data_IF_947159133783
#
_entry.id   IF_947159133783
#
_cell.length_a   1.000
_cell.length_b   1.000
_cell.length_c   1.000
_cell.angle_alpha   90.00
_cell.angle_beta   90.00
_cell.angle_gamma   90.00
#
_symmetry.space_group_name_H-M   'P 1'
#
loop_
_entity.id
_entity.type
_entity.pdbx_description
1 polymer ?
#
# COMPACT_ATOMS: atom_id res chain seq x y z
N UNK A 1 9.77 34.01 -8.72
CA UNK A 1 10.51 32.95 -8.70
C UNK A 1 10.41 31.73 -7.90
N UNK A 2 10.13 31.47 -6.43
CA UNK A 2 10.19 31.41 -5.42
C UNK A 2 9.76 29.46 -5.04
N UNK A 3 8.02 30.07 -6.09
CA UNK A 3 7.15 29.63 -5.45
C UNK A 3 6.90 27.56 -5.93
N UNK A 4 7.51 27.76 -7.13
CA UNK A 4 7.33 26.15 -7.89
C UNK A 4 8.25 25.68 -7.33
N UNK A 5 9.40 25.89 -6.56
CA UNK A 5 10.54 24.96 -5.62
C UNK A 5 9.52 24.17 -4.26
N UNK A 6 8.45 24.76 -3.86
CA UNK A 6 8.26 24.43 -2.72
C UNK A 6 6.91 23.47 -3.04
N UNK A 7 5.83 23.27 -4.44
CA UNK A 7 5.06 22.60 -4.71
C UNK A 7 5.70 21.32 -4.74
N UNK A 8 6.93 21.10 -5.74
CA UNK A 8 7.27 20.18 -6.14
C UNK A 8 8.02 19.04 -4.78
N UNK A 9 8.20 19.95 -3.97
CA UNK A 9 8.97 19.64 -2.53
C UNK A 9 7.82 18.39 -1.48
N UNK A 10 6.89 19.44 -2.01
CA UNK A 10 5.28 18.85 -1.11
C UNK A 10 4.73 17.69 -1.63
N UNK A 11 4.89 17.50 -3.09
CA UNK A 11 4.37 16.21 -3.52
C UNK A 11 5.28 15.07 -3.68
N UNK A 12 6.39 15.44 -3.75
CA UNK A 12 7.43 14.40 -3.65
C UNK A 12 7.34 13.66 -1.87
N UNK A 13 7.51 15.01 -1.10
CA UNK A 13 6.94 14.41 0.81
C UNK A 13 5.93 13.15 0.56
N UNK A 14 4.74 13.81 0.03
CA UNK A 14 3.55 12.32 -0.02
C UNK A 14 4.03 11.51 -0.59
N UNK A 15 4.80 11.15 -2.04
CA UNK A 15 4.82 10.04 -2.54
C UNK A 15 5.66 9.21 -1.54
N UNK A 16 6.79 9.95 -1.03
CA UNK A 16 7.66 8.87 -0.20
C UNK A 16 6.87 8.53 1.50
N UNK A 17 6.34 9.37 1.64
CA UNK A 17 5.80 8.62 3.28
C UNK A 17 4.49 7.91 2.27
N UNK A 18 3.77 7.81 1.67
CA UNK A 18 2.33 6.87 0.93
C UNK A 18 3.62 5.73 0.47
N UNK A 19 4.33 5.84 -0.07
CA UNK A 19 5.32 4.25 -0.29
C UNK A 19 6.11 3.91 0.74
N UNK A 20 6.22 4.83 2.25
CA UNK A 20 6.80 3.61 3.11
C UNK A 20 5.94 3.37 4.04
N UNK A 21 4.88 4.20 4.14
CA UNK A 21 3.19 2.91 4.43
C UNK A 21 2.84 1.81 3.97
N UNK A 22 3.19 2.08 1.91
CA UNK A 22 2.72 1.22 1.62
C UNK A 22 3.42 -0.42 1.80
N UNK A 23 4.93 0.01 1.93
CA UNK A 23 6.17 -0.88 2.16
C UNK A 23 5.66 -2.15 3.57
N UNK A 24 5.14 -0.86 4.84
CA UNK A 24 4.77 -2.01 5.70
C UNK A 24 4.48 -3.11 5.40
N UNK A 25 3.03 -3.66 5.22
CA UNK A 25 2.24 -4.60 4.89
C UNK A 25 3.46 -5.81 3.37
N UNK A 26 4.40 -5.01 2.62
CA UNK A 26 4.96 -5.55 1.91
C UNK A 26 5.98 -6.45 2.56
N UNK A 27 6.86 -5.49 3.17
CA UNK A 27 7.46 -5.93 4.64
C UNK A 27 7.30 -7.24 5.71
N UNK A 28 6.24 -7.50 5.98
CA UNK A 28 5.64 -7.88 6.81
C UNK A 28 5.01 -9.80 6.23
N UNK A 29 4.28 -9.41 4.89
CA UNK A 29 3.95 -10.60 4.02
C UNK A 29 5.49 -10.86 3.32
N UNK A 30 6.48 -10.13 3.14
CA UNK A 30 7.70 -11.11 2.95
C UNK A 30 8.41 -11.61 3.87
N UNK A 31 8.31 -11.08 4.68
CA UNK A 31 9.17 -11.77 6.95
C UNK A 31 8.48 -12.90 6.77
N UNK A 32 7.27 -13.41 7.14
CA UNK A 32 6.44 -14.15 7.10
C UNK A 32 6.79 -15.23 5.68
N UNK A 33 6.52 -15.01 4.48
CA UNK A 33 7.14 -15.52 3.22
C UNK A 33 8.76 -16.63 3.74
N UNK A 34 9.41 -15.90 4.06
CA UNK A 34 10.98 -16.07 4.48
C UNK A 34 10.95 -17.19 5.68
N UNK A 35 10.05 -16.54 6.82
CA UNK A 35 10.25 -17.36 7.64
C UNK A 35 9.58 -19.22 7.32
N UNK A 36 8.20 -18.66 6.65
CA UNK A 36 7.43 -20.21 6.64
C UNK A 36 8.55 -21.25 5.44
N UNK A 37 8.65 -20.26 4.79
CA UNK A 37 9.65 -20.96 3.38
C UNK A 37 10.93 -21.86 3.84
N UNK A 38 11.82 -21.61 5.15
CA UNK A 38 13.05 -21.83 5.47
C UNK A 38 12.68 -22.82 6.86
N UNK A 39 11.33 -22.65 7.19
CA UNK A 39 10.97 -24.05 7.78
C UNK A 39 10.12 -25.14 7.03
N UNK A 40 10.16 -24.97 5.86
CA UNK A 40 9.65 -25.98 4.97
C UNK A 40 8.62 -26.07 4.54
N UNK A 41 7.61 -24.90 4.35
CA UNK A 41 6.18 -24.95 4.36
C UNK A 41 6.14 -24.15 3.08
N UNK A 42 5.46 -24.71 2.08
CA UNK A 42 4.91 -24.22 1.04
C UNK A 42 3.44 -23.02 1.20
N UNK A 43 3.22 -22.70 2.04
CA UNK A 43 2.26 -21.57 2.49
C UNK A 43 2.87 -20.56 2.39
N UNK A 44 4.28 -20.47 3.01
CA UNK A 44 4.99 -18.87 2.31
C UNK A 44 4.76 -18.59 1.06
N UNK A 45 4.67 -19.18 0.45
CA UNK A 45 4.48 -18.95 -1.41
C UNK A 45 3.03 -17.95 -0.88
N UNK A 46 1.98 -17.85 -0.22
CA UNK A 46 0.93 -17.66 -0.31
C UNK A 46 1.51 -15.69 -0.01
N UNK A 47 1.82 -15.76 0.73
CA UNK A 47 2.65 -14.23 1.54
C UNK A 47 3.06 -13.63 0.04
N UNK A 48 3.68 -14.09 -0.56
CA UNK A 48 4.11 -13.69 -1.44
C UNK A 48 3.46 -13.07 -2.76
N UNK A 49 2.15 -14.22 -3.41
CA UNK A 49 1.36 -13.58 -3.71
C UNK A 49 0.36 -12.62 -3.32
N UNK A 50 0.54 -12.62 -2.19
CA UNK A 50 -0.53 -11.33 -1.83
C UNK A 50 0.82 -9.66 -1.86
N UNK A 51 1.64 -10.22 -1.40
CA UNK A 51 2.69 -8.98 -1.67
C UNK A 51 2.86 -8.64 -2.93
N UNK A 52 2.89 -9.09 -4.04
CA UNK A 52 3.10 -8.91 -5.35
C UNK A 52 2.25 -7.72 -5.96
N UNK A 53 1.08 -7.98 -5.72
CA UNK A 53 -0.26 -6.78 -6.09
C UNK A 53 0.20 -5.10 -5.47
N UNK A 54 0.61 -5.55 -3.57
CA UNK A 54 1.24 -3.89 -3.29
C UNK A 54 2.30 -3.49 -3.98
N UNK A 55 3.44 -4.49 -4.30
CA UNK A 55 4.59 -3.92 -4.88
C UNK A 55 4.08 -3.18 -6.40
N UNK A 56 3.13 -3.78 -7.44
CA UNK A 56 2.98 -3.48 -8.41
C UNK A 56 2.10 -2.17 -8.34
N UNK A 57 1.16 -2.05 -7.14
CA UNK A 57 0.27 -0.88 -6.84
C UNK A 57 1.51 0.68 -6.44
N UNK A 58 2.88 -0.21 -5.96
CA UNK A 58 3.56 0.59 -5.28
C UNK A 58 4.12 1.83 -6.80
N UNK A 59 4.66 0.64 -7.36
CA UNK A 59 5.65 1.29 -9.19
C UNK A 59 4.58 2.10 -9.45
N UNK A 60 2.83 1.77 -9.49
CA UNK A 60 2.07 2.27 -9.86
C UNK A 60 1.88 3.87 -9.68
N UNK A 61 1.18 4.00 -8.22
CA UNK A 61 0.96 4.98 -7.81
C UNK A 61 2.58 6.14 -7.82
N UNK A 62 3.67 5.38 -8.06
CA UNK A 62 4.64 6.10 -8.39
C UNK A 62 4.78 7.02 -9.25
N UNK A 63 4.36 6.14 -10.62
CA UNK A 63 4.54 6.70 -11.63
C UNK A 63 3.77 7.40 -12.02
N UNK A 64 2.27 7.15 -11.71
CA UNK A 64 0.67 7.63 -12.29
C UNK A 64 0.17 7.52 -10.55
N UNK A 65 0.44 8.55 -9.75
CA UNK A 65 0.09 8.74 -8.58
C UNK A 65 -1.49 9.06 -8.01
N UNK A 66 -2.33 9.80 -9.39
CA UNK A 66 -3.68 9.53 -9.41
C UNK A 66 -4.22 8.38 -9.45
N UNK A 67 -3.74 7.59 -10.47
CA UNK A 67 -4.61 6.34 -10.98
C UNK A 67 -4.30 5.40 -10.29
N UNK A 68 -2.63 4.98 -8.97
CA UNK A 68 -2.49 4.27 -8.15
C UNK A 68 -3.13 4.23 -7.03
N UNK A 69 -3.79 6.23 -6.50
CA UNK A 69 -4.45 6.10 -5.79
C UNK A 69 -5.60 5.55 -5.52
N UNK A 70 -6.35 6.04 -6.40
CA UNK A 70 -7.78 4.98 -6.64
C UNK A 70 -7.74 4.26 -6.09
N UNK A 71 -6.55 3.10 -7.09
CA UNK A 71 -6.54 1.40 -6.98
C UNK A 71 -6.08 1.23 -5.44
N UNK A 72 -5.30 1.81 -5.00
CA UNK A 72 -4.75 1.60 -3.12
C UNK A 72 -6.13 1.44 -2.43
N UNK A 73 -6.57 2.80 -2.33
CA UNK A 73 -8.26 3.17 -1.67
C UNK A 73 -9.27 2.04 -2.35
N UNK A 74 -9.44 1.63 -3.43
CA UNK A 74 -10.88 1.00 -4.06
C UNK A 74 -10.45 -0.96 -3.16
N UNK A 75 -8.99 -0.76 -4.18
CA UNK A 75 -8.56 -2.86 -4.00
C UNK A 75 -8.82 -2.58 -2.25
N UNK A 76 -7.45 -1.87 -1.65
CA UNK A 76 -7.46 -1.78 -0.11
C UNK A 76 -9.03 -2.12 0.67
N UNK A 77 -10.06 -1.25 0.23
CA UNK A 77 -11.07 -1.35 1.25
C UNK A 77 -11.84 -2.04 0.40
N UNK A 78 -11.92 -2.85 -0.54
CA UNK A 78 -12.64 -3.62 -0.89
C UNK A 78 -12.06 -5.20 -0.27
N UNK A 79 -10.72 -5.58 -0.43
CA UNK A 79 -10.24 -6.41 0.43
C UNK A 79 -10.95 -6.52 1.66
N UNK A 80 -10.70 -5.37 2.45
CA UNK A 80 -11.14 -5.30 4.19
C UNK A 80 -12.31 -5.69 4.46
N UNK A 81 -13.26 -5.48 3.25
CA UNK A 81 -14.61 -5.89 3.33
C UNK A 81 -15.13 -6.95 3.68
N UNK A 82 -13.99 -7.86 1.79
CA UNK A 82 -13.97 -9.14 1.80
C UNK A 82 -13.41 -9.95 2.95
N UNK A 83 -12.34 -9.46 3.85
CA UNK A 83 -11.82 -10.21 4.78
C UNK A 83 -12.86 -9.87 5.89
N UNK A 84 -13.74 -8.88 5.73
CA UNK A 84 -14.68 -8.63 7.48
C UNK A 84 -15.89 -9.61 7.03
N UNK A 85 -16.48 -10.04 5.71
CA UNK A 85 -17.40 -10.46 5.33
C UNK A 85 -16.96 -12.03 5.46
N UNK A 86 -15.82 -12.50 5.41
CA UNK A 86 -15.20 -13.65 5.05
C UNK A 86 -14.44 -14.80 5.93
N UNK A 87 -14.73 -14.17 7.24
CA UNK A 87 -13.43 -14.37 8.04
C UNK A 87 -14.56 -14.15 9.45
N UNK A 88 -14.22 -15.19 10.18
CA UNK A 88 -14.89 -15.28 11.64
C UNK A 88 -14.31 -15.10 12.17
N UNK A 89 -14.59 -14.12 13.21
CA UNK A 89 -14.03 -13.44 14.26
C UNK A 89 -12.95 -12.62 13.75
N UNK A 90 -12.66 -11.52 12.84
CA UNK A 90 -11.47 -11.06 12.17
C UNK A 90 -10.93 -10.03 13.35
N UNK A 91 -9.54 -10.52 13.09
CA UNK A 91 -8.63 -9.89 14.16
C UNK A 91 -8.78 -8.40 13.67
N UNK A 92 -9.13 -7.60 14.40
CA UNK A 92 -9.23 -5.75 14.18
C UNK A 92 -8.02 -5.15 13.86
N UNK A 93 -6.69 -5.71 14.54
CA UNK A 93 -5.30 -5.25 14.66
C UNK A 93 -5.08 -6.04 12.68
N UNK A 94 -5.42 -7.04 12.93
CA UNK A 94 -4.91 -7.64 11.65
C UNK A 94 -5.71 -6.60 10.21
N UNK A 95 -6.73 -6.46 10.38
CA UNK A 95 -7.66 -5.57 9.76
C UNK A 95 -6.90 -3.92 9.14
N UNK A 96 -6.26 -3.16 10.25
CA UNK A 96 -5.92 -2.12 10.18
C UNK A 96 -4.23 -2.40 9.77
N UNK A 97 -3.42 -3.41 9.89
CA UNK A 97 -1.79 -3.77 9.81
C UNK A 97 -2.04 -4.10 8.41
N UNK A 98 -2.62 -4.60 8.11
CA UNK A 98 -2.93 -4.98 6.31
C UNK A 98 -3.09 -3.80 5.59
N UNK A 99 -4.81 -3.80 5.50
CA UNK A 99 -5.28 -2.98 4.54
C UNK A 99 -5.49 -1.39 4.81
N UNK A 100 -4.96 -1.27 6.31
CA UNK A 100 -5.08 0.47 6.65
C UNK A 100 -3.73 1.22 5.89
N UNK A 101 -2.49 0.89 5.74
CA UNK A 101 -1.52 1.26 4.94
C UNK A 101 -2.12 1.63 3.72
N UNK A 102 -2.65 0.55 2.76
CA UNK A 102 -2.66 0.54 1.26
C UNK A 102 -3.67 2.18 1.46
N UNK A 103 -4.64 1.87 2.13
CA UNK A 103 -5.67 2.72 1.80
C UNK A 103 -5.00 4.67 2.14
N UNK A 104 -4.44 4.43 3.13
CA UNK A 104 -3.55 5.82 3.65
C UNK A 104 -2.55 6.20 3.07
N UNK A 105 -1.69 5.31 2.34
CA UNK A 105 -1.04 5.44 1.25
C UNK A 105 -1.50 5.95 -0.35
N UNK A 106 -2.64 5.26 -0.42
CA UNK A 106 -3.66 5.81 -1.63
C UNK A 106 -3.94 7.27 -1.32
N UNK A 107 -4.71 7.84 -0.22
CA UNK A 107 -4.70 8.94 0.01
C UNK A 107 -3.17 9.76 -0.41
N UNK A 108 -2.38 9.95 0.32
CA UNK A 108 -1.21 10.27 0.03
C UNK A 108 -1.03 10.46 -1.31
N UNK A 109 -0.79 9.06 -2.22
CA UNK A 109 -0.64 9.52 -3.79
C UNK A 109 -1.92 10.32 -4.42
N UNK A 110 -2.88 10.57 -3.93
CA UNK A 110 -4.19 11.80 -4.18
C UNK A 110 -3.64 13.16 -4.10
N UNK A 111 -3.32 12.89 -3.05
CA UNK A 111 -2.51 14.47 -2.35
C UNK A 111 -1.42 14.97 -3.27
N UNK A 112 -0.52 14.07 -3.40
CA UNK A 112 0.67 14.32 -4.14
C UNK A 112 0.14 14.87 -5.32
N UNK A 113 -0.60 13.75 -6.26
CA UNK A 113 -1.76 13.77 -7.51
C UNK A 113 -1.83 15.96 -7.89
N UNK A 114 -2.28 15.86 -7.12
CA UNK A 114 -3.31 17.14 -6.77
C UNK A 114 -2.34 18.55 -6.49
N UNK A 115 -1.11 18.16 -5.76
CA UNK A 115 -0.50 19.06 -6.02
C UNK A 115 0.92 19.11 -7.76
N UNK A 116 0.93 17.97 -8.03
CA UNK A 116 1.53 18.01 -9.56
C UNK A 116 0.91 18.31 -10.59
N UNK A 117 -0.94 18.62 -10.37
CA UNK A 117 -1.31 19.38 -11.27
C UNK A 117 -1.64 20.82 -10.89
N UNK A 118 -1.49 21.41 -10.44
CA UNK A 118 -0.94 22.78 -10.29
C UNK A 118 0.41 23.62 -9.98
#
# INVERSE_FOLDING_TARGET
MHIERNETSGAMRFKIVGLILLLIPVLILTFFAVGESIGGDLSGLGHLIQAAPLVILALLAWKRPRAGGLLLIGLGTLLALGFLLFTNNPEPIAILLVFGPPILSGLLFLMAARRQAQ
#
